data_IF_501818275684
#
_entry.id   IF_501818275684
#
_cell.length_a   1.000
_cell.length_b   1.000
_cell.length_c   1.000
_cell.angle_alpha   90.00
_cell.angle_beta   90.00
_cell.angle_gamma   90.00
#
_symmetry.space_group_name_H-M   'P 1'
#
loop_
_entity.id
_entity.type
_entity.pdbx_description
1 polymer ?
#
# COMPACT_ATOMS: atom_id res chain seq x y z
N UNK A 1 -6.26 -13.54 -21.42
CA UNK A 1 -7.48 -12.33 -20.80
C UNK A 1 -8.60 -12.92 -20.27
N UNK A 2 -9.42 -12.41 -19.42
CA UNK A 2 -10.32 -12.66 -18.46
C UNK A 2 -11.13 -11.26 -18.85
N UNK A 3 -12.46 -11.67 -18.82
CA UNK A 3 -13.84 -10.73 -18.75
C UNK A 3 -13.90 -11.02 -17.48
N UNK A 4 -14.14 -9.89 -16.56
CA UNK A 4 -14.53 -9.89 -14.61
C UNK A 4 -14.30 -8.46 -14.65
N UNK A 5 -15.44 -8.29 -14.16
CA UNK A 5 -15.65 -6.86 -12.81
C UNK A 5 -16.23 -7.21 -11.62
N UNK A 6 -16.12 -8.29 -11.07
CA UNK A 6 -16.11 -9.07 -9.63
C UNK A 6 -14.93 -10.11 -9.56
N UNK A 7 -14.65 -9.87 -8.14
CA UNK A 7 -13.94 -10.88 -7.22
C UNK A 7 -13.71 -11.48 -6.16
N UNK A 8 -14.07 -12.64 -6.13
CA UNK A 8 -13.92 -12.82 -4.42
C UNK A 8 -13.18 -12.60 -3.22
N UNK A 9 -11.83 -12.14 -3.62
CA UNK A 9 -10.21 -11.96 -3.12
C UNK A 9 -9.91 -10.94 -3.85
N UNK A 10 -9.21 -10.26 -3.02
CA UNK A 10 -8.44 -9.10 -3.51
C UNK A 10 -7.13 -9.58 -3.69
N UNK A 11 -6.48 -8.33 -4.79
CA UNK A 11 -4.95 -8.79 -4.74
C UNK A 11 -3.91 -8.97 -3.38
N UNK A 12 -3.02 -9.62 -3.74
CA UNK A 12 -2.13 -10.33 -2.60
C UNK A 12 -1.71 -9.33 -1.60
N UNK A 13 -1.10 -8.28 -2.06
CA UNK A 13 -0.79 -6.76 -1.17
C UNK A 13 -1.65 -6.54 0.08
N UNK A 14 -3.13 -6.65 -0.54
CA UNK A 14 -3.95 -6.36 0.70
C UNK A 14 -4.46 -7.44 1.52
N UNK A 15 -3.71 -8.85 1.50
CA UNK A 15 -3.12 -9.58 2.58
C UNK A 15 -2.00 -9.19 3.57
N UNK A 16 -1.05 -8.60 2.84
CA UNK A 16 0.44 -8.30 3.44
C UNK A 16 -0.17 -7.22 4.49
N UNK A 17 -0.77 -6.41 4.26
CA UNK A 17 -1.36 -4.89 4.77
C UNK A 17 -2.47 -5.18 5.81
N UNK A 18 -3.06 -6.59 5.94
CA UNK A 18 -4.00 -6.35 7.16
C UNK A 18 -3.25 -7.17 7.73
N UNK A 19 -1.96 -7.53 7.47
CA UNK A 19 -1.32 -8.39 8.68
C UNK A 19 -0.53 -7.87 9.16
N UNK A 20 0.22 -6.29 8.57
CA UNK A 20 1.18 -5.51 8.84
C UNK A 20 0.38 -4.49 9.83
N UNK A 21 -0.57 -4.32 9.38
CA UNK A 21 -2.18 -3.72 10.09
C UNK A 21 -2.54 -4.35 11.63
N UNK A 22 -2.34 -5.26 11.61
CA UNK A 22 -3.02 -6.20 12.80
C UNK A 22 -1.85 -6.02 14.01
N UNK A 23 -0.24 -5.70 13.87
CA UNK A 23 0.13 -5.59 14.63
C UNK A 23 0.48 -4.33 15.34
N UNK A 24 1.12 -4.10 16.54
CA UNK A 24 1.75 -2.42 17.14
C UNK A 24 2.99 -2.09 16.49
N UNK A 25 3.16 -1.10 15.86
CA UNK A 25 4.70 -0.32 15.63
C UNK A 25 4.71 -1.33 14.57
N UNK A 26 4.34 -2.00 13.49
CA UNK A 26 4.51 -2.37 12.87
C UNK A 26 3.82 -0.91 11.39
N UNK A 27 4.91 -0.13 10.58
CA UNK A 27 4.62 0.36 9.41
C UNK A 27 4.75 -0.37 7.93
N UNK A 28 3.55 -0.87 7.67
CA UNK A 28 4.10 -0.87 5.89
C UNK A 28 4.51 0.18 4.76
N UNK A 29 5.41 -0.13 3.87
CA UNK A 29 5.31 0.35 2.64
C UNK A 29 5.37 -0.38 1.60
N UNK A 30 3.94 0.59 0.54
CA UNK A 30 4.26 -0.08 -0.50
C UNK A 30 4.56 0.31 -1.34
N UNK A 31 5.54 -0.44 -2.78
CA UNK A 31 6.13 0.04 -3.68
C UNK A 31 4.59 0.01 -5.09
N UNK A 32 4.23 1.19 -5.32
CA UNK A 32 2.68 0.96 -5.97
C UNK A 32 2.70 2.20 -6.40
N UNK A 33 1.91 2.34 -7.69
CA UNK A 33 1.59 3.65 -8.48
C UNK A 33 0.32 4.59 -7.51
N UNK A 34 0.61 6.17 -7.76
CA UNK A 34 -0.31 6.47 -7.22
C UNK A 34 -1.81 6.01 -7.41
N UNK A 35 -2.76 5.62 -6.00
CA UNK A 35 -4.04 5.42 -6.23
C UNK A 35 -4.27 4.27 -5.06
N UNK A 36 -3.09 3.15 -5.71
CA UNK A 36 -3.22 1.97 -4.98
C UNK A 36 -3.23 1.64 -3.23
N UNK A 37 -3.05 3.44 -3.00
CA UNK A 37 -3.01 3.81 -1.02
C UNK A 37 -4.95 3.08 -0.44
N UNK A 38 -6.06 3.02 -1.92
CA UNK A 38 -7.10 2.44 -1.66
C UNK A 38 -7.46 1.72 -0.31
N UNK A 39 -6.21 0.78 0.27
CA UNK A 39 -6.21 0.41 1.20
C UNK A 39 -6.46 1.05 2.49
N UNK A 40 -5.84 2.40 2.94
CA UNK A 40 -6.45 3.51 4.04
C UNK A 40 -7.60 3.61 4.01
N UNK A 41 -8.08 3.93 3.05
CA UNK A 41 -9.94 4.31 2.98
C UNK A 41 -10.57 3.28 3.41
N UNK A 42 -10.56 1.98 2.81
CA UNK A 42 -11.15 0.87 3.07
C UNK A 42 -11.43 0.25 4.39
N UNK A 43 -9.98 0.35 4.96
CA UNK A 43 -9.46 0.28 6.58
C UNK A 43 -10.38 1.38 7.15
N UNK A 44 -10.12 2.33 7.38
CA UNK A 44 -10.64 3.45 8.38
C UNK A 44 -12.11 3.70 8.19
N UNK A 45 -12.92 3.30 6.92
CA UNK A 45 -14.08 3.37 6.64
C UNK A 45 -14.86 1.98 7.14
N UNK A 46 -14.25 0.58 6.78
CA UNK A 46 -14.80 0.00 6.97
C UNK A 46 -14.91 -0.62 8.79
N UNK A 47 -13.40 -0.78 9.34
CA UNK A 47 -12.79 -0.73 10.23
C UNK A 47 -13.71 0.32 11.45
N UNK A 48 -13.48 1.68 11.22
CA UNK A 48 -13.98 2.64 11.29
C UNK A 48 -13.05 2.74 12.80
N UNK A 49 -11.65 2.91 12.07
CA UNK A 49 -10.51 3.00 12.60
C UNK A 49 -10.62 4.67 13.16
N UNK A 50 -9.81 4.86 14.28
CA UNK A 50 -9.68 6.17 15.16
C UNK A 50 -8.44 6.84 14.79
N UNK A 51 -7.38 5.33 14.77
CA UNK A 51 -5.96 6.25 14.36
C UNK A 51 -5.88 6.07 12.37
N UNK A 52 -4.52 6.51 12.29
CA UNK A 52 -4.26 7.00 10.61
C UNK A 52 -3.86 5.49 10.59
N UNK A 53 -3.81 5.07 9.56
CA UNK A 53 -3.90 3.49 8.74
C UNK A 53 -2.28 2.99 8.43
N UNK A 54 -1.47 2.24 9.37
CA UNK A 54 0.22 2.24 9.56
C UNK A 54 0.12 2.21 8.08
N UNK A 55 0.37 2.26 6.53
CA UNK A 55 0.54 2.15 5.43
C UNK A 55 0.88 3.23 4.75
N UNK A 56 2.05 3.46 3.84
CA UNK A 56 2.52 4.16 2.79
C UNK A 56 2.67 3.52 1.81
N UNK A 57 2.66 4.43 0.33
CA UNK A 57 2.74 4.05 -0.84
C UNK A 57 4.61 5.19 -1.18
N UNK A 58 5.36 3.95 -1.27
CA UNK A 58 6.88 4.61 -2.15
C UNK A 58 6.38 4.78 -3.55
N UNK A 59 5.74 5.81 -3.78
CA UNK A 59 5.15 5.78 -5.55
C UNK A 59 5.83 5.46 -6.34
N UNK A 60 5.46 4.71 -7.67
CA UNK A 60 6.08 4.32 -8.80
C UNK A 60 5.28 5.56 -9.93
N UNK A 61 6.29 6.51 -10.27
CA UNK A 61 5.95 7.64 -11.42
C UNK A 61 6.93 7.01 -12.42
N UNK A 62 6.83 7.67 -13.24
CA UNK A 62 7.52 7.70 -14.74
C UNK A 62 9.31 8.08 -14.31
N UNK A 63 9.16 8.69 -13.52
CA UNK A 63 10.31 8.49 -13.45
C UNK A 63 11.09 7.37 -12.59
N UNK A 64 10.21 6.89 -11.30
CA UNK A 64 10.61 5.65 -11.28
C UNK A 64 10.75 4.35 -11.98
N UNK A 65 10.02 4.53 -13.25
CA UNK A 65 10.24 3.44 -14.68
C UNK A 65 11.54 3.86 -15.65
N UNK A 66 11.90 4.96 -15.24
CA UNK A 66 13.34 5.59 -16.53
C UNK A 66 14.69 5.19 -15.60
N UNK A 67 14.52 5.37 -14.29
CA UNK A 67 15.88 5.64 -13.69
C UNK A 67 15.70 4.54 -12.66
N UNK A 68 14.62 3.47 -12.55
CA UNK A 68 14.81 2.77 -11.55
C UNK A 68 14.16 3.05 -10.01
N UNK A 69 13.83 2.03 -9.20
CA UNK A 69 13.07 2.36 -7.67
C UNK A 69 14.05 3.00 -6.40
N UNK A 70 15.05 1.93 -6.50
CA UNK A 70 15.56 1.75 -5.58
C UNK A 70 15.85 2.84 -4.67
N UNK A 71 16.30 4.11 -4.77
CA UNK A 71 16.66 5.36 -4.25
C UNK A 71 15.71 5.84 -3.48
N UNK A 72 14.07 5.92 -4.44
CA UNK A 72 12.88 6.55 -4.24
C UNK A 72 12.18 5.18 -2.86
N UNK A 73 12.72 4.06 -2.76
CA UNK A 73 12.04 3.09 -1.80
C UNK A 73 12.76 2.96 -0.71
N UNK A 74 14.03 3.14 -0.45
CA UNK A 74 15.34 3.43 1.12
C UNK A 74 15.15 4.45 1.12
N UNK A 75 14.66 5.87 0.78
CA UNK A 75 14.24 7.15 0.72
C UNK A 75 13.50 7.24 1.85
N UNK A 76 11.88 6.06 1.58
CA UNK A 76 11.03 6.33 2.02
C UNK A 76 11.07 5.14 3.36
N UNK A 77 11.92 3.73 3.44
CA UNK A 77 11.89 3.25 4.00
C UNK A 77 12.67 4.61 5.63
N UNK A 78 13.69 4.93 5.23
CA UNK A 78 14.51 5.48 6.35
C UNK A 78 13.75 6.78 6.63
N UNK A 79 12.85 7.19 6.05
CA UNK A 79 12.04 8.74 6.54
C UNK A 79 11.00 7.81 7.44
N UNK A 80 10.81 6.87 7.83
CA UNK A 80 9.70 6.22 8.62
C UNK A 80 10.35 5.27 9.85
#
# INVERSE_FOLDING_TARGET
>A
MKLAYWMYAGPAHIGTLRVASSFKNVHAIMHAPLGDDYFNVMRSMLERERDFTAATTSIVDRHVLARGSQERVVDNILRK
#
